data_IF_481373448310
#
_entry.id   IF_481373448310
#
_cell.length_a   1.000
_cell.length_b   1.000
_cell.length_c   1.000
_cell.angle_alpha   90.00
_cell.angle_beta   90.00
_cell.angle_gamma   90.00
#
_symmetry.space_group_name_H-M   'P 1'
#
loop_
_entity.id
_entity.type
_entity.pdbx_description
1 polymer ?
#
# COMPACT_ATOMS: atom_id res chain seq x y z
N UNK A 1 -16.12 30.00 -15.38
CA UNK A 1 -16.18 29.07 -16.13
C UNK A 1 -16.74 27.77 -15.28
N UNK A 2 -17.64 27.13 -15.44
CA UNK A 2 -18.07 25.58 -14.78
C UNK A 2 -16.71 24.71 -15.42
N UNK A 3 -16.17 23.98 -14.83
CA UNK A 3 -15.66 22.66 -15.43
C UNK A 3 -16.41 21.56 -14.43
N UNK A 4 -17.65 21.30 -14.74
CA UNK A 4 -18.58 19.87 -14.40
C UNK A 4 -17.31 18.92 -15.32
N UNK A 5 -16.96 17.92 -14.01
CA UNK A 5 -16.46 16.87 -14.60
C UNK A 5 -17.07 15.88 -14.13
N UNK A 6 -17.88 15.28 -14.16
CA UNK A 6 -18.08 13.81 -14.01
C UNK A 6 -17.22 12.77 -14.38
N UNK A 7 -16.53 12.55 -13.48
CA UNK A 7 -15.90 11.25 -12.76
C UNK A 7 -17.00 10.17 -11.82
N UNK A 8 -17.10 9.58 -12.06
CA UNK A 8 -17.58 8.30 -11.15
C UNK A 8 -17.11 8.45 -10.25
N UNK A 9 -17.82 8.20 -8.93
CA UNK A 9 -16.89 8.32 -7.96
C UNK A 9 -15.73 7.26 -7.92
N UNK A 10 -14.83 7.38 -8.27
CA UNK A 10 -12.94 7.34 -8.79
C UNK A 10 -13.02 5.79 -7.30
N UNK A 11 -13.43 4.77 -7.25
CA UNK A 11 -12.87 3.80 -6.11
C UNK A 11 -11.87 3.88 -5.63
N UNK A 12 -11.81 4.86 -4.50
CA UNK A 12 -10.89 5.64 -4.02
C UNK A 12 -10.19 4.26 -3.13
N UNK A 13 -8.87 3.68 -3.02
CA UNK A 13 -8.11 2.62 -2.84
C UNK A 13 -7.82 3.16 -1.48
N UNK A 14 -8.04 4.50 -1.17
CA UNK A 14 -7.81 4.92 0.34
C UNK A 14 -8.85 4.96 1.06
N UNK A 15 -8.02 4.34 2.36
CA UNK A 15 -8.91 3.45 3.34
C UNK A 15 -9.58 2.11 2.75
N UNK A 16 -9.07 1.60 2.52
CA UNK A 16 -9.24 0.02 1.88
C UNK A 16 -8.23 -0.44 2.90
N UNK A 17 -8.23 -1.82 3.02
CA UNK A 17 -7.30 -2.44 3.49
C UNK A 17 -6.59 -3.51 2.59
N UNK A 18 -5.00 -3.19 2.76
CA UNK A 18 -4.47 -4.10 1.76
C UNK A 18 -4.03 -5.56 2.71
N UNK A 19 -4.11 -6.50 2.05
CA UNK A 19 -3.48 -7.99 2.89
C UNK A 19 -2.47 -8.59 2.03
N UNK A 20 -1.91 -8.89 2.39
CA UNK A 20 -0.25 -10.20 2.10
C UNK A 20 -1.68 -11.78 1.93
N UNK A 21 -0.99 -12.07 0.88
CA UNK A 21 -1.34 -13.41 0.20
C UNK A 21 -0.33 -14.22 0.39
N UNK A 22 0.71 -14.29 0.86
CA UNK A 22 1.90 -14.78 1.61
C UNK A 22 2.63 -14.46 2.73
N UNK A 23 3.14 -15.26 3.36
CA UNK A 23 3.91 -14.91 5.03
C UNK A 23 4.76 -14.11 4.74
N UNK A 24 5.88 -13.65 5.39
CA UNK A 24 7.15 -12.76 5.24
C UNK A 24 7.20 -11.83 4.67
N UNK A 25 6.28 -11.23 3.77
CA UNK A 25 5.93 -10.19 2.71
C UNK A 25 6.58 -8.74 3.44
N UNK A 26 7.46 -8.71 3.31
CA UNK A 26 8.07 -7.40 3.32
C UNK A 26 7.42 -5.94 3.29
N UNK A 27 7.76 -5.22 4.91
CA UNK A 27 6.98 -3.43 4.04
C UNK A 27 8.46 -2.34 4.69
N UNK A 28 8.34 -1.31 4.47
CA UNK A 28 9.00 -0.81 4.76
C UNK A 28 9.11 0.76 4.77
N UNK A 29 10.04 1.37 5.82
CA UNK A 29 10.00 2.88 6.53
C UNK A 29 10.20 3.82 5.88
N UNK A 30 10.68 3.54 4.42
CA UNK A 30 11.13 4.35 3.35
C UNK A 30 10.28 3.94 1.97
N UNK A 31 9.93 4.82 1.07
CA UNK A 31 9.51 4.42 -0.26
C UNK A 31 10.81 4.06 -0.98
N UNK A 32 10.89 2.84 -1.09
CA UNK A 32 12.34 2.21 -1.12
C UNK A 32 12.46 0.28 -0.98
N UNK A 33 12.98 0.31 -2.11
CA UNK A 33 13.21 -1.76 -2.29
C UNK A 33 14.48 -1.78 -2.02
N UNK A 34 15.03 -1.32 -0.76
CA UNK A 34 16.44 -1.52 -0.94
C UNK A 34 16.34 -1.94 0.78
N UNK A 35 17.27 -3.17 1.09
CA UNK A 35 17.14 -4.30 2.17
C UNK A 35 17.35 -3.57 3.65
N UNK A 36 18.25 -1.99 3.04
CA UNK A 36 18.38 -1.30 4.79
C UNK A 36 17.03 -0.39 5.44
N UNK A 37 15.97 -0.39 4.21
CA UNK A 37 14.80 0.71 4.73
C UNK A 37 13.40 -0.61 4.33
N UNK A 38 14.03 -1.78 4.79
CA UNK A 38 12.88 -2.83 5.20
C UNK A 38 12.47 -2.78 7.25
N UNK A 39 11.44 -2.43 7.05
CA UNK A 39 10.79 -2.19 8.68
C UNK A 39 10.73 -3.35 9.07
N UNK A 40 10.00 -4.66 8.35
CA UNK A 40 9.39 -5.69 9.00
C UNK A 40 9.00 -6.70 7.99
N UNK A 41 8.16 -8.07 8.39
CA UNK A 41 7.48 -8.94 7.37
C UNK A 41 6.23 -8.46 8.26
N UNK A 42 5.08 -9.16 7.37
CA UNK A 42 3.60 -9.26 7.32
C UNK A 42 3.02 -10.49 6.76
N UNK A 43 2.83 -11.02 7.61
CA UNK A 43 2.30 -12.45 7.27
C UNK A 43 1.10 -12.73 6.75
N UNK A 44 0.54 -13.94 5.82
CA UNK A 44 -1.16 -13.83 5.45
C UNK A 44 -1.88 -13.63 6.31
N UNK A 45 -2.93 -13.03 5.24
CA UNK A 45 -4.26 -12.47 5.74
C UNK A 45 -3.80 -11.35 6.66
N UNK A 46 -2.83 -11.12 7.64
CA UNK A 46 -2.69 -9.90 7.96
C UNK A 46 -2.43 -8.41 7.41
N UNK A 47 -2.29 -7.18 7.39
CA UNK A 47 -2.68 -6.31 6.60
C UNK A 47 -2.87 -4.86 7.23
N UNK A 48 -2.69 -3.62 6.33
CA UNK A 48 -2.77 -2.01 6.95
C UNK A 48 -4.06 -1.38 5.77
N UNK A 49 -4.14 -0.55 6.27
CA UNK A 49 -4.90 0.69 5.85
C UNK A 49 -4.21 1.65 4.73
N UNK A 50 -4.69 1.49 3.11
CA UNK A 50 -3.99 2.47 2.27
C UNK A 50 -4.43 4.10 2.62
N UNK A 51 -3.15 4.63 2.46
CA UNK A 51 -3.25 5.96 2.57
C UNK A 51 -3.14 6.66 1.48
N UNK A 52 -2.27 5.96 0.45
CA UNK A 52 -2.04 6.37 -1.04
C UNK A 52 -1.33 5.69 -1.71
N UNK A 53 -0.77 6.06 -2.70
CA UNK A 53 0.26 4.90 -3.87
C UNK A 53 1.79 5.82 -4.11
N UNK A 54 2.81 5.29 -4.42
CA UNK A 54 4.38 5.99 -4.59
C UNK A 54 4.60 4.72 -6.08
N UNK A 55 5.68 5.86 -6.80
CA UNK A 55 6.17 4.71 -7.47
C UNK A 55 7.23 4.97 -7.84
N UNK A 56 7.94 3.82 -7.17
CA UNK A 56 9.55 3.53 -6.59
C UNK A 56 10.24 2.69 -7.67
N UNK A 57 11.06 3.42 -7.96
CA UNK A 57 11.91 2.78 -9.88
C UNK A 57 11.21 2.14 -10.68
N UNK A 58 10.11 3.19 -11.05
CA UNK A 58 9.02 2.26 -11.93
C UNK A 58 8.61 0.94 -11.16
N UNK A 59 7.96 0.67 -10.00
CA UNK A 59 7.03 -0.34 -9.60
C UNK A 59 6.38 0.69 -8.31
N UNK A 60 4.93 0.17 -8.36
CA UNK A 60 3.89 0.98 -7.66
C UNK A 60 4.18 0.51 -5.72
N UNK A 61 4.47 1.06 -5.21
CA UNK A 61 3.95 0.69 -3.49
C UNK A 61 2.68 1.13 -2.66
N UNK A 62 1.97 0.71 -2.10
CA UNK A 62 1.24 1.63 -1.06
C UNK A 62 2.18 2.41 -0.10
N UNK A 63 1.62 3.80 0.30
CA UNK A 63 1.89 4.15 1.24
C UNK A 63 0.80 3.53 2.36
N UNK A 64 0.91 3.26 3.49
CA UNK A 64 -0.35 2.41 4.13
C UNK A 64 0.49 2.71 5.86
N UNK A 65 -0.74 2.36 7.04
CA UNK A 65 -0.50 2.47 8.05
C UNK A 65 -1.42 1.50 8.87
N UNK A 66 -0.23 1.08 9.85
CA UNK A 66 -0.56 -0.18 10.64
C UNK A 66 -1.75 0.53 11.52
N UNK A 67 -2.30 -0.80 12.89
CA UNK A 67 -3.32 -0.34 14.06
C UNK A 67 -2.78 0.63 14.95
N UNK A 68 -1.27 1.19 15.09
CA UNK A 68 -0.87 2.21 15.64
C UNK A 68 -0.38 3.44 14.54
N UNK A 69 -1.06 3.69 14.01
CA UNK A 69 -0.85 4.87 12.93
C UNK A 69 0.15 5.28 12.61
N UNK A 70 1.33 4.27 12.65
CA UNK A 70 2.52 4.33 11.60
C UNK A 70 2.54 4.09 10.23
N UNK A 71 3.40 4.96 9.49
CA UNK A 71 3.32 4.86 8.20
C UNK A 71 4.51 3.81 7.65
N UNK A 72 4.30 3.28 6.87
CA UNK A 72 5.14 2.11 5.93
C UNK A 72 4.76 1.87 4.56
N UNK A 73 5.33 1.23 3.94
CA UNK A 73 5.44 1.16 2.46
C UNK A 73 5.28 -0.44 2.10
N UNK A 74 4.39 -0.95 1.60
CA UNK A 74 4.26 -1.88 0.91
C UNK A 74 4.08 -2.03 -0.51
N UNK A 75 4.37 -3.56 -1.13
CA UNK A 75 4.17 -3.84 -2.83
C UNK A 75 2.48 -3.60 -3.08
N UNK A 76 2.42 -2.99 -4.00
CA UNK A 76 1.34 -2.77 -4.79
C UNK A 76 0.50 -4.25 -5.60
N UNK A 77 1.64 -4.60 -6.18
CA UNK A 77 2.07 -5.67 -6.57
C UNK A 77 0.66 -6.63 -6.68
N UNK A 78 -0.02 -6.71 -7.33
CA UNK A 78 -1.87 -8.09 -6.93
C UNK A 78 -0.92 -9.52 -6.91
N UNK A 79 0.44 -9.80 -7.29
CA UNK A 79 1.27 -10.92 -6.92
C UNK A 79 1.30 -11.36 -5.46
N UNK A 80 1.34 -10.07 -4.70
CA UNK A 80 1.36 -10.36 -3.29
C UNK A 80 0.84 -10.16 -2.31
N UNK A 81 0.02 -9.06 -2.74
CA UNK A 81 -1.12 -8.48 -2.04
C UNK A 81 -2.94 -8.70 -2.13
N UNK A 82 -3.56 -8.63 -1.82
CA UNK A 82 -4.87 -7.81 -2.68
C UNK A 82 -5.44 -6.92 -1.36
N UNK A 83 -5.88 -5.86 -2.33
CA UNK A 83 -6.86 -4.76 -1.71
C UNK A 83 -8.90 -5.20 -1.23
N UNK A 84 -8.99 -5.25 -0.18
CA UNK A 84 -10.56 -5.78 0.59
C UNK A 84 -11.07 -4.23 0.01
#
# INVERSE_FOLDING_TARGET
MKFSKKGTVGDSIVGKRVIAKMNDLCFYDDPSWQDKDVAGTVDAREGFIIDGRVMVNGFLQYKVYNSKGQAFYITASKKYVRVK
#
